data_IF_982967761547
#
_entry.id   IF_982967761547
#
_cell.length_a   1.000
_cell.length_b   1.000
_cell.length_c   1.000
_cell.angle_alpha   90.00
_cell.angle_beta   90.00
_cell.angle_gamma   90.00
#
_symmetry.space_group_name_H-M   'P 1'
#
loop_
_entity.id
_entity.type
_entity.pdbx_description
1 polymer ?
#
# COMPACT_ATOMS: atom_id res chain seq x y z
N UNK A 1 15.14 -8.70 -6.95
CA UNK A 1 14.84 -8.74 -5.70
C UNK A 1 13.90 -7.88 -5.26
N UNK A 2 12.89 -8.38 -5.08
CA UNK A 2 11.58 -7.12 -5.01
C UNK A 2 12.20 -6.10 -3.95
N UNK A 3 12.97 -6.14 -2.82
CA UNK A 3 13.13 -5.02 -1.95
C UNK A 3 14.24 -4.24 -2.55
N UNK A 4 15.18 -4.44 -3.55
CA UNK A 4 16.03 -3.79 -4.11
C UNK A 4 15.13 -3.06 -5.15
N UNK A 5 14.20 -4.04 -5.94
CA UNK A 5 13.12 -2.59 -6.86
C UNK A 5 12.30 -1.68 -5.93
N UNK A 6 12.19 -1.94 -4.65
CA UNK A 6 11.05 -1.02 -3.64
C UNK A 6 12.21 0.42 -3.44
N UNK A 7 13.65 -0.03 -2.81
CA UNK A 7 14.58 0.93 -2.53
C UNK A 7 14.70 1.47 -4.06
N UNK A 8 14.94 1.17 -5.21
CA UNK A 8 15.66 1.58 -6.62
C UNK A 8 13.93 2.69 -6.78
N UNK A 9 12.82 2.20 -6.78
CA UNK A 9 11.57 3.39 -6.77
C UNK A 9 11.59 4.67 -6.10
N UNK A 10 11.89 4.35 -4.64
CA UNK A 10 11.89 5.00 -3.47
C UNK A 10 13.17 6.17 -3.61
N UNK A 11 14.03 5.60 -3.91
CA UNK A 11 15.14 6.28 -3.83
C UNK A 11 15.16 7.59 -5.42
N UNK A 12 15.04 6.78 -6.52
CA UNK A 12 14.99 7.19 -7.72
C UNK A 12 13.58 8.34 -7.67
N UNK A 13 12.79 8.58 -6.88
CA UNK A 13 11.54 9.31 -6.57
C UNK A 13 11.74 10.21 -5.69
N UNK A 14 12.80 9.62 -4.56
CA UNK A 14 13.56 10.75 -3.74
C UNK A 14 13.86 11.63 -4.70
N UNK A 15 15.23 11.29 -5.46
CA UNK A 15 16.24 12.39 -6.26
C UNK A 15 15.11 13.22 -7.08
N UNK A 16 14.42 12.54 -7.61
CA UNK A 16 13.08 13.54 -8.41
C UNK A 16 12.39 14.49 -7.69
N UNK A 17 11.95 14.06 -6.42
CA UNK A 17 11.84 15.18 -5.69
C UNK A 17 12.17 16.32 -5.08
N UNK A 18 13.51 15.83 -4.74
CA UNK A 18 14.58 16.53 -3.67
C UNK A 18 15.33 17.88 -4.77
N UNK A 19 14.94 17.95 -6.03
CA UNK A 19 15.66 18.61 -7.20
C UNK A 19 14.45 19.32 -7.85
N UNK A 20 12.77 19.37 -7.04
CA UNK A 20 11.93 20.53 -7.50
C UNK A 20 11.64 21.14 -6.36
N UNK A 21 11.19 22.21 -6.60
CA UNK A 21 10.91 23.24 -5.82
C UNK A 21 9.50 23.02 -5.08
N UNK A 22 9.42 23.52 -3.40
CA UNK A 22 8.11 23.39 -2.83
C UNK A 22 6.86 24.32 -3.77
N UNK A 23 7.79 24.90 -4.83
CA UNK A 23 6.03 25.24 -5.21
C UNK A 23 5.97 24.68 -6.38
N UNK A 24 6.76 24.32 -7.05
CA UNK A 24 6.04 23.35 -8.39
C UNK A 24 5.38 21.89 -7.65
N UNK A 25 6.12 21.58 -6.20
CA UNK A 25 5.71 20.28 -5.94
C UNK A 25 3.79 20.54 -5.63
N UNK A 26 3.60 22.19 -5.07
CA UNK A 26 2.06 22.41 -4.65
C UNK A 26 1.49 22.71 -5.60
N UNK A 27 2.09 23.16 -7.13
CA UNK A 27 0.96 23.14 -7.86
C UNK A 27 0.67 22.39 -8.92
N UNK A 28 1.72 20.71 -8.53
CA UNK A 28 0.64 19.44 -9.22
C UNK A 28 0.14 18.90 -7.27
N UNK A 29 0.38 19.37 -6.58
CA UNK A 29 -0.28 18.54 -5.31
C UNK A 29 -0.02 19.62 -4.32
N UNK A 30 -1.72 20.07 -5.19
CA UNK A 30 -1.95 21.29 -3.47
C UNK A 30 -2.16 20.79 -2.61
N UNK A 31 -1.53 21.46 -1.18
CA UNK A 31 -1.38 21.40 0.07
C UNK A 31 -2.97 21.72 0.74
N UNK A 32 -3.73 21.98 0.12
CA UNK A 32 -5.13 22.19 1.00
C UNK A 32 -6.24 21.90 -0.44
N UNK A 33 -6.66 20.46 0.06
CA UNK A 33 -7.65 20.13 -1.36
C UNK A 33 -9.48 20.41 -0.38
N UNK A 34 -10.18 20.18 -1.30
CA UNK A 34 -11.50 20.93 -0.98
C UNK A 34 -12.43 19.47 -0.21
N UNK A 35 -11.71 18.85 -0.09
CA UNK A 35 -12.12 17.34 0.45
C UNK A 35 -10.74 16.88 1.53
N UNK A 36 -11.54 16.17 2.69
CA UNK A 36 -10.59 15.26 3.17
C UNK A 36 -10.69 13.78 3.42
N UNK A 37 -11.66 13.69 2.01
CA UNK A 37 -11.71 12.10 1.45
C UNK A 37 -10.32 11.15 1.65
N UNK A 38 -10.03 10.27 2.51
CA UNK A 38 -9.03 9.51 1.86
C UNK A 38 -9.37 7.72 1.21
N UNK A 39 -8.60 7.33 -0.20
CA UNK A 39 -8.69 6.60 -0.76
C UNK A 39 -7.44 5.34 0.02
N UNK A 40 -8.57 4.19 0.90
CA UNK A 40 -8.30 3.45 1.47
C UNK A 40 -7.70 1.79 0.63
N UNK A 41 -6.68 1.42 -0.09
CA UNK A 41 -6.02 0.37 -0.37
C UNK A 41 -6.04 -0.82 0.66
N UNK A 42 -6.66 -1.83 0.57
CA UNK A 42 -6.53 -2.67 1.98
C UNK A 42 -6.26 -3.94 1.17
N UNK A 43 -5.23 -4.51 1.72
CA UNK A 43 -4.35 -6.40 1.25
C UNK A 43 -5.10 -7.46 2.31
N UNK A 44 -5.69 -8.10 1.53
CA UNK A 44 -6.49 -9.07 2.89
C UNK A 44 -6.30 -10.01 1.03
N UNK A 45 -6.23 -11.67 1.88
CA UNK A 45 -5.78 -12.93 1.17
C UNK A 45 -7.31 -13.60 0.67
N UNK A 46 -7.12 -13.87 -0.26
CA UNK A 46 -8.14 -14.32 -0.95
C UNK A 46 -8.68 -15.67 -0.35
N UNK A 47 -7.74 -16.72 -0.02
CA UNK A 47 -8.41 -17.69 1.05
C UNK A 47 -7.95 -17.70 2.81
N UNK A 48 -8.47 -18.70 3.57
CA UNK A 48 -8.57 -18.22 4.28
C UNK A 48 -7.33 -18.94 5.60
N UNK A 49 -7.68 -19.32 6.55
CA UNK A 49 -6.24 -20.28 7.22
C UNK A 49 -4.98 -19.56 7.61
N UNK A 50 -5.11 -18.63 7.82
CA UNK A 50 -3.89 -17.46 7.44
C UNK A 50 -3.73 -16.31 9.31
N UNK A 51 -4.02 -16.93 9.96
CA UNK A 51 -4.04 -16.68 11.43
C UNK A 51 -4.54 -15.09 11.13
N UNK A 52 -4.17 -14.40 11.90
CA UNK A 52 -4.41 -12.95 12.43
C UNK A 52 -4.20 -12.03 11.28
N UNK A 53 -3.90 -12.29 10.07
CA UNK A 53 -3.67 -11.87 8.88
C UNK A 53 -4.13 -10.61 8.24
N UNK A 54 -5.53 -11.27 8.42
CA UNK A 54 -6.77 -10.69 7.42
C UNK A 54 -7.21 -9.72 8.40
N UNK A 55 -7.35 -9.99 9.70
CA UNK A 55 -7.87 -9.34 11.42
C UNK A 55 -7.24 -8.01 11.22
N UNK A 56 -6.26 -8.27 11.49
CA UNK A 56 -5.16 -7.41 11.51
C UNK A 56 -5.16 -6.06 10.87
N UNK A 57 -5.31 -6.25 8.77
CA UNK A 57 -5.57 -5.19 7.97
C UNK A 57 -6.96 -4.62 8.32
N UNK A 58 -7.90 -5.27 8.48
CA UNK A 58 -9.68 -4.88 8.69
C UNK A 58 -9.35 -4.16 10.10
N UNK A 59 -8.75 -4.22 11.69
CA UNK A 59 -8.86 -3.70 13.04
C UNK A 59 -8.14 -2.30 12.20
N UNK A 60 -7.03 -2.43 11.42
CA UNK A 60 -6.63 -0.79 11.06
C UNK A 60 -7.36 -0.41 10.47
N UNK A 61 -7.63 -0.39 9.37
CA UNK A 61 -8.78 0.21 8.63
C UNK A 61 -10.04 0.70 9.74
N UNK A 62 -10.48 0.20 10.67
CA UNK A 62 -11.85 0.41 11.29
C UNK A 62 -11.26 1.43 12.30
N UNK A 63 -9.81 1.56 12.79
CA UNK A 63 -9.19 2.51 13.75
C UNK A 63 -9.41 4.37 12.83
N UNK A 64 -9.53 4.09 11.40
CA UNK A 64 -8.78 5.19 10.87
C UNK A 64 -10.38 5.70 9.80
N UNK A 65 -10.89 4.74 9.50
CA UNK A 65 -11.78 5.09 8.66
C UNK A 65 -13.08 6.11 8.82
N UNK A 66 -13.18 6.91 7.98
CA UNK A 66 -14.33 8.27 7.76
C UNK A 66 -15.54 8.11 7.00
N UNK A 67 -16.85 8.98 7.17
CA UNK A 67 -17.62 8.07 5.93
C UNK A 67 -17.73 8.66 4.80
N UNK A 68 -16.57 9.76 4.50
CA UNK A 68 -16.13 10.05 3.38
C UNK A 68 -15.12 9.55 2.14
N UNK A 69 -14.51 8.61 3.28
CA UNK A 69 -12.91 7.62 2.58
C UNK A 69 -13.87 6.90 1.58
N UNK A 70 -12.99 6.76 0.67
CA UNK A 70 -13.25 5.26 -0.54
C UNK A 70 -12.19 3.99 -0.17
N UNK A 71 -12.81 2.99 -0.24
CA UNK A 71 -11.73 1.71 -0.07
C UNK A 71 -12.06 1.19 -1.26
N UNK A 72 -10.16 0.47 -1.54
CA UNK A 72 -10.20 -0.41 -2.43
C UNK A 72 -9.87 -1.75 -1.95
N UNK A 73 -10.41 -2.70 -2.17
CA UNK A 73 -10.15 -4.47 -1.67
C UNK A 73 -9.28 -5.17 -2.34
N UNK A 74 -8.23 -5.43 -1.97
CA UNK A 74 -7.45 -6.30 -2.84
C UNK A 74 -7.65 -7.43 -1.80
N UNK A 75 -8.28 -8.92 -2.43
CA UNK A 75 -8.60 -10.33 -1.84
C UNK A 75 -9.78 -10.26 -1.68
N UNK A 76 -10.55 -11.72 -1.70
CA UNK A 76 -11.86 -11.77 -1.13
C UNK A 76 -12.26 -11.80 0.02
N UNK A 77 -11.18 -11.22 1.01
CA UNK A 77 -11.61 -11.45 2.80
C UNK A 77 -12.00 -10.32 3.13
N UNK A 78 -11.19 -9.52 2.28
CA UNK A 78 -11.20 -7.87 2.18
C UNK A 78 -12.77 -7.41 1.65
N UNK A 79 -13.24 -7.77 0.94
CA UNK A 79 -14.40 -7.97 -0.13
C UNK A 79 -15.58 -8.25 0.77
N UNK A 80 -15.37 -9.31 1.26
CA UNK A 80 -16.70 -10.31 2.30
C UNK A 80 -16.93 -9.51 3.12
N UNK A 81 -15.79 -8.57 4.03
CA UNK A 81 -15.97 -7.94 5.05
C UNK A 81 -16.60 -7.01 4.82
N UNK A 82 -16.02 -6.43 3.57
CA UNK A 82 -17.13 -4.38 3.76
C UNK A 82 -18.54 -4.70 3.41
N UNK A 83 -18.38 -5.84 2.59
CA UNK A 83 -20.09 -5.49 1.94
C UNK A 83 -21.31 -6.20 2.90
N UNK A 84 -20.36 -6.58 4.36
CA UNK A 84 -21.96 -6.81 5.76
C UNK A 84 -21.19 -6.15 6.70
N UNK A 85 -20.05 -5.05 6.38
CA UNK A 85 -20.21 -4.33 7.57
C UNK A 85 -20.94 -2.48 6.89
N UNK A 86 -20.58 -1.84 8.13
CA UNK A 86 -21.03 -0.62 8.18
C UNK A 86 -20.96 0.45 7.06
N UNK A 87 -19.60 -0.07 6.60
CA UNK A 87 -18.89 0.71 5.28
C UNK A 87 -18.89 0.09 4.19
N UNK A 88 -20.11 -0.55 3.86
CA UNK A 88 -20.57 -1.32 2.32
C UNK A 88 -20.79 -0.30 1.70
N UNK A 89 -21.23 1.05 1.81
CA UNK A 89 -21.06 2.19 0.56
C UNK A 89 -19.52 2.51 0.20
N UNK A 90 -18.73 2.45 1.28
CA UNK A 90 -17.28 3.23 0.66
C UNK A 90 -16.78 2.26 -0.06
N UNK A 91 -17.56 1.14 0.01
CA UNK A 91 -16.44 0.40 -1.36
C UNK A 91 -15.98 0.64 -3.02
N UNK A 92 -15.38 1.24 -3.20
CA UNK A 92 -14.96 2.06 -4.41
C UNK A 92 -14.60 0.87 -5.45
N UNK A 93 -13.44 -0.55 -5.45
CA UNK A 93 -13.44 -0.91 -6.10
C UNK A 93 -12.76 -2.20 -5.33
N UNK A 94 -12.84 -3.04 -6.42
CA UNK A 94 -12.32 -4.45 -5.43
C UNK A 94 -11.64 -5.36 -6.60
N UNK A 95 -10.75 -6.35 -6.41
CA UNK A 95 -10.03 -7.16 -6.83
C UNK A 95 -9.55 -8.53 -6.05
N UNK A 96 -10.06 -9.98 -6.72
CA UNK A 96 -10.35 -11.14 -6.19
C UNK A 96 -9.39 -11.88 -7.01
N UNK A 97 -9.54 -13.01 -6.15
CA UNK A 97 -8.72 -14.30 -6.98
C UNK A 97 -7.02 -13.66 -7.42
N UNK A 98 -6.59 -12.64 -6.61
CA UNK A 98 -5.48 -12.54 -6.78
C UNK A 98 -4.29 -13.54 -6.60
N UNK A 99 -3.49 -13.86 -7.84
CA UNK A 99 -2.62 -15.42 -8.14
C UNK A 99 -1.34 -14.71 -6.95
N UNK A 100 -0.42 -15.69 -6.88
CA UNK A 100 0.55 -15.79 -5.76
C UNK A 100 1.88 -14.65 -6.18
N UNK A 101 1.17 -14.00 -7.35
CA UNK A 101 2.09 -12.29 -7.93
C UNK A 101 0.79 -11.53 -8.31
N UNK A 102 0.60 -10.52 -7.71
CA UNK A 102 -0.19 -9.57 -8.40
C UNK A 102 0.14 -9.35 -10.03
N UNK A 103 -0.45 -9.29 -10.83
CA UNK A 103 -0.05 -8.78 -12.08
C UNK A 103 0.11 -7.17 -11.35
N UNK A 104 0.96 -6.59 -12.92
CA UNK A 104 1.44 -5.15 -12.53
C UNK A 104 0.48 -4.23 -13.28
N UNK A 105 -0.45 -4.71 -14.28
CA UNK A 105 -1.64 -4.27 -14.96
C UNK A 105 -2.77 -4.05 -14.16
N UNK A 106 -3.03 -4.70 -13.10
CA UNK A 106 -3.99 -4.40 -11.28
C UNK A 106 -3.10 -2.54 -10.64
N UNK A 107 -1.92 -2.99 -10.39
CA UNK A 107 -1.15 -1.88 -9.50
C UNK A 107 -0.98 -0.56 -10.62
N UNK A 108 -1.23 -0.86 -11.99
CA UNK A 108 -0.71 0.44 -12.93
C UNK A 108 -2.25 1.23 -12.84
N UNK A 109 -3.66 0.04 -12.87
CA UNK A 109 -5.02 0.69 -12.40
C UNK A 109 -5.17 1.18 -12.03
N UNK A 110 -5.19 1.10 -10.62
CA UNK A 110 -5.15 1.34 -8.68
C UNK A 110 -4.18 2.71 -9.01
N UNK A 111 -3.24 3.02 -9.69
CA UNK A 111 -1.80 4.14 -9.59
C UNK A 111 -2.79 5.51 -10.49
N UNK A 112 -3.53 4.84 -11.56
CA UNK A 112 -4.24 5.78 -12.62
C UNK A 112 -5.77 6.31 -11.63
N UNK A 113 -6.06 5.06 -11.21
CA UNK A 113 -7.57 5.78 -10.44
C UNK A 113 -7.71 6.53 -9.08
N UNK A 114 -6.29 6.55 -8.81
CA UNK A 114 -6.00 7.04 -7.85
C UNK A 114 -5.63 8.81 -8.16
N UNK A 115 -4.90 9.08 -9.05
CA UNK A 115 -4.47 9.78 -9.94
C UNK A 115 -5.49 10.52 -10.20
N UNK A 116 -7.10 10.14 -11.18
CA UNK A 116 -8.07 10.76 -11.75
C UNK A 116 -8.85 11.07 -10.24
N UNK A 117 -9.25 10.30 -9.17
CA UNK A 117 -9.84 10.78 -7.70
C UNK A 117 -9.50 11.93 -7.77
N UNK A 118 -7.93 12.12 -7.38
CA UNK A 118 -7.28 13.06 -6.54
C UNK A 118 -7.64 14.55 -7.49
N UNK A 119 -7.24 14.23 -9.19
CA UNK A 119 -7.63 15.34 -10.35
C UNK A 119 -9.18 15.65 -9.70
N UNK A 120 -9.93 14.73 -9.60
CA UNK A 120 -11.50 15.41 -9.24
C UNK A 120 -11.90 15.90 -8.03
N UNK A 121 -11.01 16.16 -7.32
CA UNK A 121 -11.31 16.44 -5.74
C UNK A 121 -12.41 15.75 -4.91
N UNK A 122 -11.65 14.18 -5.22
CA UNK A 122 -12.82 13.42 -4.33
C UNK A 122 -11.81 12.48 -3.58
N UNK A 123 -10.38 13.11 -3.28
CA UNK A 123 -9.86 12.49 -2.21
C UNK A 123 -8.36 13.12 -2.31
N UNK A 124 -7.93 13.59 -0.96
CA UNK A 124 -7.24 14.19 -0.88
C UNK A 124 -5.94 13.77 -0.46
N UNK A 125 -5.89 11.91 0.17
CA UNK A 125 -4.85 11.17 0.21
C UNK A 125 -5.20 10.23 0.07
N UNK A 126 -4.24 9.10 -0.19
CA UNK A 126 -4.38 7.69 -0.60
C UNK A 126 -3.01 6.70 0.44
N UNK A 127 -3.54 5.89 1.06
CA UNK A 127 -2.99 4.83 2.29
C UNK A 127 -3.21 3.54 1.49
N UNK A 128 -2.20 2.61 1.67
CA UNK A 128 -2.25 1.19 1.67
C UNK A 128 -1.85 0.55 3.13
N UNK A 129 -2.61 -0.01 3.50
CA UNK A 129 -3.03 -1.26 4.40
C UNK A 129 -2.71 -2.99 4.12
N UNK A 130 -1.28 -3.08 4.92
CA UNK A 130 -0.75 -4.41 4.26
C UNK A 130 -0.41 -5.10 5.63
N UNK A 131 0.07 -6.19 5.71
CA UNK A 131 0.88 -6.83 6.66
C UNK A 131 2.42 -7.01 5.90
N UNK A 132 3.09 -6.39 6.65
CA UNK A 132 5.18 -5.82 6.35
C UNK A 132 5.60 -7.40 6.50
N UNK A 133 6.50 -8.28 5.82
CA UNK A 133 6.93 -9.51 6.07
C UNK A 133 8.70 -8.51 6.67
N UNK A 134 9.04 -8.96 8.17
CA UNK A 134 9.80 -8.47 8.77
C UNK A 134 10.71 -9.73 8.85
N UNK A 135 9.83 -11.14 9.31
CA UNK A 135 10.46 -11.97 9.01
C UNK A 135 9.20 -13.44 9.38
N UNK A 136 10.10 -14.80 9.20
CA UNK A 136 8.70 -16.16 9.27
C UNK A 136 8.05 -16.15 10.24
N UNK A 137 8.01 -15.46 11.41
CA UNK A 137 7.57 -15.10 13.13
C UNK A 137 6.65 -13.83 13.07
N UNK A 138 7.34 -13.08 12.63
CA UNK A 138 7.03 -11.63 12.89
C UNK A 138 6.14 -10.91 11.80
N UNK A 139 4.98 -10.27 11.47
CA UNK A 139 4.52 -10.25 10.73
C UNK A 139 3.53 -8.95 11.39
N UNK A 140 3.87 -7.40 10.83
CA UNK A 140 3.15 -6.58 11.58
C UNK A 140 2.26 -5.76 10.31
N UNK A 141 0.97 -5.33 10.83
CA UNK A 141 -0.10 -4.41 9.92
C UNK A 141 0.92 -3.13 9.77
N UNK A 142 1.19 -2.53 8.79
CA UNK A 142 1.19 -1.42 8.50
C UNK A 142 0.64 -0.34 7.49
N UNK A 143 1.01 0.81 7.80
CA UNK A 143 -0.17 1.82 6.91
C UNK A 143 1.33 2.74 6.20
N UNK A 144 1.04 2.48 4.64
CA UNK A 144 1.80 3.39 4.03
C UNK A 144 1.03 4.36 3.36
N UNK A 145 1.81 5.63 3.26
CA UNK A 145 0.87 6.68 2.71
C UNK A 145 1.57 6.82 1.43
N UNK A 146 0.99 6.57 0.37
CA UNK A 146 1.26 6.63 -1.03
C UNK A 146 1.29 8.09 -1.54
N UNK A 147 -0.09 8.82 -0.95
CA UNK A 147 -0.09 10.19 -1.73
C UNK A 147 -1.02 10.68 -0.34
N UNK A 148 -0.48 12.11 -0.06
CA UNK A 148 0.47 12.93 -0.72
C UNK A 148 1.62 12.34 -0.38
N UNK A 149 2.80 12.47 -0.89
CA UNK A 149 4.12 11.98 -0.89
C UNK A 149 5.02 12.66 0.43
N UNK A 150 4.98 12.10 1.16
CA UNK A 150 5.63 12.14 2.10
C UNK A 150 7.12 12.65 2.08
N UNK A 151 7.87 13.91 2.04
CA UNK A 151 8.78 14.38 1.91
C UNK A 151 9.90 14.63 2.96
N UNK A 152 9.11 14.62 4.18
CA UNK A 152 10.05 14.65 5.32
C UNK A 152 11.63 14.06 5.54
N UNK A 153 11.45 13.00 5.01
CA UNK A 153 12.61 11.76 4.97
C UNK A 153 13.67 12.42 4.36
N UNK A 154 13.48 13.09 3.17
CA UNK A 154 14.46 14.11 2.41
C UNK A 154 15.41 14.96 3.12
N UNK A 155 14.42 16.00 3.82
CA UNK A 155 15.19 16.92 4.54
C UNK A 155 16.40 15.95 5.67
N UNK A 156 16.54 14.66 5.64
CA UNK A 156 17.45 14.02 6.76
C UNK A 156 18.49 13.18 5.66
N UNK A 157 18.05 13.54 4.30
CA UNK A 157 19.17 12.27 3.25
C UNK A 157 19.91 13.99 3.02
N UNK A 158 19.98 15.05 3.03
CA UNK A 158 21.04 15.90 2.37
C UNK A 158 22.12 15.81 3.32
N UNK A 159 22.43 15.36 4.48
CA UNK A 159 23.42 15.44 4.96
C UNK A 159 24.77 14.22 4.58
N UNK A 160 23.96 13.10 4.20
CA UNK A 160 24.65 11.33 4.29
C UNK A 160 24.85 10.97 2.72
N UNK A 161 24.32 11.52 1.81
CA UNK A 161 24.60 10.89 0.66
C UNK A 161 23.48 11.51 -0.85
N UNK A 162 24.67 12.50 -1.25
CA UNK A 162 24.25 13.45 -2.65
C UNK A 162 25.43 12.36 -3.15
N UNK A 163 24.14 11.67 -4.26
CA UNK A 163 24.44 11.38 -5.80
C UNK A 163 25.23 12.81 -6.17
N UNK A 164 26.34 12.83 -6.17
CA UNK A 164 27.35 13.75 -7.25
C UNK A 164 27.01 13.40 -8.46
N UNK A 165 25.83 14.33 -9.29
CA UNK A 165 24.70 14.24 -10.67
C UNK A 165 24.13 15.32 -10.66
N UNK A 166 24.13 16.07 -12.22
CA UNK A 166 23.41 17.00 -12.55
C UNK A 166 22.19 16.08 -13.49
N UNK A 167 21.18 16.18 -12.42
CA UNK A 167 20.11 15.43 -12.90
C UNK A 167 19.37 16.68 -14.45
N UNK A 168 19.71 16.75 -15.03
CA UNK A 168 18.84 17.49 -16.50
C UNK A 168 17.37 17.06 -16.58
N UNK A 169 16.38 17.62 -16.27
CA UNK A 169 15.10 17.74 -16.79
C UNK A 169 14.69 18.13 -17.98
N UNK A 170 14.39 16.84 -19.25
CA UNK A 170 14.13 17.28 -19.91
C UNK A 170 12.46 16.39 -20.19
N UNK A 171 11.43 17.30 -20.81
CA UNK A 171 11.42 18.28 -21.16
C UNK A 171 11.03 19.70 -19.87
N UNK A 172 10.48 19.14 -18.92
CA UNK A 172 10.24 19.96 -17.38
C UNK A 172 10.10 19.32 -16.37
N UNK A 173 11.07 19.24 -14.92
CA UNK A 173 10.37 19.03 -14.18
C UNK A 173 9.41 18.74 -13.56
N UNK A 174 8.48 19.47 -13.86
CA UNK A 174 6.95 19.77 -13.29
C UNK A 174 5.97 18.29 -14.46
N UNK A 175 6.41 18.48 -15.84
CA UNK A 175 6.17 17.41 -16.55
C UNK A 175 6.51 15.81 -16.24
N UNK A 176 7.74 15.51 -15.87
CA UNK A 176 8.46 14.59 -15.45
C UNK A 176 7.76 14.24 -14.20
N UNK A 177 7.49 15.00 -13.38
CA UNK A 177 7.16 14.68 -11.91
C UNK A 177 5.43 14.20 -12.60
N UNK A 178 4.78 14.72 -12.59
CA UNK A 178 3.24 14.54 -13.21
C UNK A 178 3.42 12.79 -14.16
N UNK A 179 4.08 12.55 -14.89
CA UNK A 179 4.15 11.18 -15.23
C UNK A 179 5.06 9.93 -14.11
N UNK A 180 6.11 10.59 -13.70
CA UNK A 180 6.54 9.83 -12.86
C UNK A 180 5.85 9.28 -11.61
N UNK A 181 4.92 10.35 -10.75
CA UNK A 181 4.22 9.87 -9.93
C UNK A 181 2.96 9.01 -10.19
N UNK A 182 1.99 8.66 -11.26
CA UNK A 182 1.57 7.57 -11.34
C UNK A 182 2.25 6.40 -11.48
N UNK A 183 3.41 6.36 -11.73
CA UNK A 183 4.42 5.01 -12.28
C UNK A 183 5.04 4.50 -10.57
N UNK A 184 5.38 6.02 -10.01
CA UNK A 184 5.71 5.57 -8.43
C UNK A 184 4.74 5.07 -7.74
N UNK A 185 3.16 5.37 -7.88
CA UNK A 185 2.16 4.91 -7.41
C UNK A 185 2.20 3.15 -7.49
N UNK A 186 1.85 3.58 -8.89
CA UNK A 186 1.87 2.14 -9.09
C UNK A 186 2.94 0.68 -9.13
N UNK A 187 4.05 1.49 -8.64
CA UNK A 187 5.38 0.50 -8.59
C UNK A 187 5.44 0.07 -7.23
N UNK A 188 5.01 0.93 -6.23
CA UNK A 188 4.19 0.91 -4.71
C UNK A 188 3.38 0.06 -4.38
N UNK A 189 2.44 0.23 -4.67
CA UNK A 189 1.41 -0.60 -4.59
C UNK A 189 2.05 -2.20 -4.72
N UNK A 190 2.93 -2.50 -6.42
CA UNK A 190 2.77 -3.84 -6.89
C UNK A 190 3.74 -4.36 -5.46
N UNK A 191 5.06 -3.53 -5.18
CA UNK A 191 6.07 -3.68 -4.16
C UNK A 191 5.22 -4.34 -2.75
N UNK A 192 4.46 -3.42 -2.60
CA UNK A 192 3.78 -3.55 -1.07
C UNK A 192 2.75 -4.80 -1.24
N UNK A 193 1.95 -4.89 -2.11
CA UNK A 193 1.07 -6.44 -2.39
C UNK A 193 1.86 -7.51 -2.26
N UNK A 194 2.68 -7.46 -3.14
CA UNK A 194 3.95 -8.67 -3.03
C UNK A 194 4.74 -8.85 -1.93
N UNK A 195 5.10 -7.96 -1.01
CA UNK A 195 5.45 -8.26 -0.09
C UNK A 195 4.26 -8.50 0.91
N UNK A 196 3.49 -8.44 1.15
CA UNK A 196 2.40 -8.85 1.79
C UNK A 196 1.87 -10.31 1.46
N UNK A 197 1.85 -10.59 0.45
CA UNK A 197 1.52 -12.02 -0.47
C UNK A 197 2.21 -13.30 0.47
N UNK A 198 3.75 -12.90 0.59
CA UNK A 198 4.79 -13.47 1.40
C UNK A 198 4.35 -13.43 2.84
N UNK A 199 4.01 -12.69 3.40
CA UNK A 199 3.63 -12.54 4.33
C UNK A 199 2.28 -13.63 5.01
N UNK A 200 1.69 -13.51 4.11
CA UNK A 200 0.16 -14.12 4.01
C UNK A 200 0.15 -15.68 3.68
N UNK A 201 1.38 -16.24 3.06
CA UNK A 201 2.36 -17.14 2.93
C UNK A 201 2.66 -17.80 3.94
N UNK A 202 3.57 -17.06 4.87
CA UNK A 202 4.33 -17.06 6.06
C UNK A 202 3.25 -17.11 7.43
N UNK A 203 2.04 -16.36 7.18
CA UNK A 203 1.06 -16.32 8.65
C UNK A 203 0.54 -17.19 8.42
N UNK A 204 0.33 -18.44 7.26
CA UNK A 204 -0.62 -19.30 6.79
C UNK A 204 -0.12 -20.55 7.48
N UNK A 205 1.48 -20.69 7.20
CA UNK A 205 2.46 -21.89 7.72
C UNK A 205 2.04 -21.61 8.81
N UNK A 206 2.31 -20.70 9.98
CA UNK A 206 2.50 -20.53 11.41
C UNK A 206 0.92 -21.15 12.14
N UNK A 207 0.12 -20.60 11.33
CA UNK A 207 -1.30 -20.65 11.65
C UNK A 207 -1.84 -22.34 11.80
N UNK A 208 -0.88 -23.06 10.11
CA UNK A 208 -1.50 -24.80 10.41
C UNK A 208 -0.46 -25.51 11.26
N UNK A 209 0.89 -25.41 11.38
CA UNK A 209 1.83 -25.57 12.25
C UNK A 209 1.50 -25.57 13.69
N UNK A 210 0.82 -24.57 14.63
CA UNK A 210 -0.22 -24.18 15.81
C UNK A 210 -1.21 -25.32 15.58
N UNK A 211 -2.20 -25.20 14.35
CA UNK A 211 -3.11 -26.15 14.37
C UNK A 211 -2.87 -27.37 14.79
N UNK A 212 -1.79 -27.87 14.08
CA UNK A 212 -1.86 -29.14 14.17
C UNK A 212 -0.95 -29.39 15.61
N UNK A 213 0.06 -28.55 16.36
CA UNK A 213 0.25 -28.63 17.45
C UNK A 213 -0.79 -28.90 18.70
N UNK A 214 -1.95 -28.15 18.29
CA UNK A 214 -3.29 -28.11 18.90
C UNK A 214 -3.50 -29.73 18.99
N UNK A 215 -3.61 -29.74 17.90
CA UNK A 215 -4.44 -31.04 17.74
C UNK A 215 -4.03 -32.70 18.10
N UNK A 216 -2.49 -32.48 18.28
CA UNK A 216 -1.69 -33.42 19.02
C UNK A 216 -1.95 -33.41 20.45
N UNK A 217 -1.80 -32.25 20.67
CA UNK A 217 -1.87 -31.95 22.43
C UNK A 217 -3.46 -32.49 22.70
N UNK A 218 -4.37 -32.29 21.64
CA UNK A 218 -5.97 -32.77 22.30
C UNK A 218 -5.65 -34.65 22.19
N UNK A 219 -4.88 -34.81 21.10
CA UNK A 219 -5.21 -36.38 21.31
C UNK A 219 -4.49 -36.90 22.04
N UNK A 220 -2.92 -36.19 23.04
CA UNK A 220 -2.46 -36.51 24.21
C UNK A 220 -3.24 -36.75 25.45
N UNK A 221 -4.19 -36.02 25.18
CA UNK A 221 -5.49 -35.31 26.58
C UNK A 221 -6.24 -36.64 26.66
N UNK A 222 -6.63 -37.18 25.23
CA UNK A 222 -7.93 -38.17 25.27
C UNK A 222 -7.29 -39.59 25.26
N UNK A 223 -5.70 -39.55 25.37
CA UNK A 223 -5.23 -41.16 25.63
C UNK A 223 -4.99 -41.09 27.46
#
# INVERSE_FOLDING_TARGET
NIKTYQNLVETTFDNIVSKITQEELNEIFPPKQETDATLYIIVTSDIGLCGSYNSNVINELKKVIKPSDLVITLGTKGLNWIRVSKFKDQLYKSYVNLEDKLDYSIATEIGNLNFELFAKNKISSCKIIYIKFVNNLIQEVSVKQLFPYDSSHLEIKKESEQMEGDIEFEPSAEIILQRAFPLYVSSMIYVLVSLSKVSELASRRVAMESATDNADEIINDLN
#
